data_IF_030651095857
#
_entry.id   IF_030651095857
#
_cell.length_a   1.000
_cell.length_b   1.000
_cell.length_c   1.000
_cell.angle_alpha   90.00
_cell.angle_beta   90.00
_cell.angle_gamma   90.00
#
_symmetry.space_group_name_H-M   'P 1'
#
loop_
_entity.id
_entity.type
_entity.pdbx_description
1 polymer ?
#
# COMPACT_ATOMS: atom_id res chain seq x y z
N UNK A 1 6.08 2.60 -0.93
CA UNK A 1 5.84 3.06 -1.98
C UNK A 1 5.67 2.77 -3.50
N UNK A 2 5.59 3.58 -4.47
CA UNK A 2 5.87 3.11 -5.51
C UNK A 2 4.43 3.32 -6.64
N UNK A 3 4.81 3.01 -8.42
CA UNK A 3 3.48 3.77 -9.12
C UNK A 3 2.28 2.54 -8.56
N UNK A 4 0.52 3.08 -9.44
CA UNK A 4 -0.40 2.82 -8.92
C UNK A 4 0.12 1.14 -9.51
N UNK A 5 -0.71 0.20 -9.24
CA UNK A 5 -1.06 -0.85 -9.64
C UNK A 5 -0.09 -2.31 -9.17
N UNK A 6 1.20 -1.78 -8.05
CA UNK A 6 2.17 -2.12 -7.90
C UNK A 6 1.92 -3.37 -6.62
N UNK A 7 0.95 -2.98 -6.10
CA UNK A 7 0.47 -4.15 -4.83
C UNK A 7 0.47 -3.79 -3.77
N UNK A 8 0.93 -2.55 -3.27
CA UNK A 8 0.96 -1.84 -2.18
C UNK A 8 0.26 -2.07 -0.70
N UNK A 9 -1.31 -1.86 -1.18
CA UNK A 9 -2.70 -2.71 -0.93
C UNK A 9 -2.35 -3.93 -0.48
N UNK A 10 -2.18 -4.66 -1.39
CA UNK A 10 -2.68 -6.24 -1.25
C UNK A 10 -1.25 -6.63 0.27
N UNK A 11 0.26 -6.00 -0.34
CA UNK A 11 0.89 -6.31 0.63
C UNK A 11 0.94 -5.87 2.05
N UNK A 12 0.28 -5.09 2.60
CA UNK A 12 -0.76 -4.87 3.86
C UNK A 12 -1.69 -6.12 3.65
N UNK A 13 -2.66 -6.12 2.90
CA UNK A 13 -3.79 -7.80 3.66
C UNK A 13 -2.29 -8.56 3.65
N UNK A 14 -1.50 -9.01 3.00
CA UNK A 14 -0.82 -10.07 3.04
C UNK A 14 -0.15 -10.50 4.28
N UNK A 15 0.83 -9.42 4.73
CA UNK A 15 1.61 -9.56 5.85
C UNK A 15 -0.13 -9.56 7.12
N UNK A 16 -1.44 -8.83 6.85
CA UNK A 16 -2.19 -9.11 8.52
C UNK A 16 -2.64 -10.75 7.93
N UNK A 17 -2.56 -11.34 7.00
CA UNK A 17 -3.10 -12.54 6.78
C UNK A 17 -1.99 -13.51 7.40
N UNK A 18 -0.50 -12.94 6.71
CA UNK A 18 0.37 -14.09 7.20
C UNK A 18 0.35 -14.08 8.65
N UNK A 19 0.30 -13.19 9.51
CA UNK A 19 0.78 -13.35 10.98
C UNK A 19 -0.84 -13.05 12.20
N UNK A 20 -1.74 -13.15 11.10
CA UNK A 20 -3.25 -13.42 11.92
C UNK A 20 -3.67 -12.24 12.65
N UNK A 21 -3.33 -11.18 11.94
CA UNK A 21 -3.42 -9.49 13.11
C UNK A 21 -4.64 -8.89 11.94
N UNK A 22 -5.49 -8.08 12.72
CA UNK A 22 -6.16 -7.33 12.54
C UNK A 22 -5.80 -6.42 11.62
N UNK A 23 -6.53 -6.03 10.74
CA UNK A 23 -6.41 -4.86 9.64
C UNK A 23 -6.96 -3.80 9.77
N UNK A 24 -6.65 -2.71 10.45
CA UNK A 24 -7.86 -1.52 10.19
C UNK A 24 -7.33 -0.42 9.45
N UNK A 25 -8.51 -0.18 8.40
CA UNK A 25 -8.15 0.66 7.15
C UNK A 25 -8.68 2.16 7.87
N UNK A 26 -7.65 3.47 7.84
CA UNK A 26 -8.42 4.61 8.01
C UNK A 26 -8.60 4.85 6.48
N UNK A 27 -9.65 5.50 6.50
CA UNK A 27 -10.45 6.19 4.83
C UNK A 27 -9.83 7.77 5.47
N UNK A 28 -8.54 8.40 5.66
CA UNK A 28 -8.24 9.76 5.87
C UNK A 28 -9.14 10.88 5.34
N UNK A 29 -9.56 10.56 3.83
CA UNK A 29 -10.41 11.66 3.03
C UNK A 29 -11.88 11.98 3.63
N UNK A 30 -12.19 11.09 4.93
CA UNK A 30 -13.41 11.10 5.22
C UNK A 30 -13.31 11.65 6.70
N UNK A 31 -12.64 11.47 7.63
CA UNK A 31 -12.61 11.52 8.92
C UNK A 31 -11.94 13.00 9.14
N UNK A 32 -12.47 12.81 10.46
CA UNK A 32 -12.28 14.71 11.05
C UNK A 32 -10.80 14.27 12.06
N UNK A 33 -10.94 15.15 12.40
CA UNK A 33 -9.80 15.37 13.59
C UNK A 33 -9.87 14.36 15.58
N UNK A 34 -11.17 13.85 15.79
CA UNK A 34 -11.61 13.33 16.24
C UNK A 34 -12.22 11.84 16.15
N UNK A 35 -12.28 11.77 14.58
CA UNK A 35 -12.65 10.69 14.05
C UNK A 35 -11.47 9.72 14.52
N UNK A 36 -10.14 10.37 14.01
CA UNK A 36 -8.82 9.81 13.52
C UNK A 36 -7.98 9.54 15.03
N UNK A 37 -8.23 10.03 15.82
CA UNK A 37 -7.84 10.22 17.29
C UNK A 37 -7.98 9.18 17.97
N UNK A 38 -10.06 8.88 17.86
CA UNK A 38 -10.48 7.71 18.49
C UNK A 38 -10.36 6.61 17.88
N UNK A 39 -10.32 6.23 16.68
CA UNK A 39 -9.85 4.90 15.88
C UNK A 39 -8.16 4.98 15.84
N UNK A 40 -7.47 5.78 15.92
CA UNK A 40 -5.99 5.47 16.32
C UNK A 40 -6.11 4.88 18.09
N UNK A 41 -6.68 5.57 18.71
CA UNK A 41 -6.85 4.62 20.39
C UNK A 41 -7.36 3.40 20.70
N UNK A 42 -8.82 3.34 19.68
CA UNK A 42 -9.07 2.33 19.81
C UNK A 42 -8.38 0.86 18.97
N UNK A 43 -7.46 1.06 18.48
CA UNK A 43 -6.73 0.10 17.82
C UNK A 43 -5.02 -0.28 18.40
N UNK A 44 -4.96 1.16 18.86
CA UNK A 44 -3.74 0.79 20.29
C UNK A 44 -4.70 0.06 21.51
N UNK A 45 -5.83 0.06 22.05
CA UNK A 45 -6.49 -0.46 22.75
C UNK A 45 -6.65 -1.98 22.60
N UNK A 46 -6.89 -2.35 21.00
CA UNK A 46 -6.95 -3.95 20.45
C UNK A 46 -5.67 -4.36 19.84
N UNK A 47 -4.47 -4.01 20.22
CA UNK A 47 -2.93 -4.48 19.65
C UNK A 47 -3.16 -6.01 19.99
N UNK A 48 -2.52 -6.71 19.63
CA UNK A 48 -1.67 -6.58 18.18
C UNK A 48 -2.70 -6.07 16.90
N UNK A 49 -2.15 -5.05 15.86
CA UNK A 49 -2.80 -5.00 15.10
C UNK A 49 -2.49 -4.10 13.77
N UNK A 50 -2.81 -4.26 12.54
CA UNK A 50 -2.13 -3.34 11.62
C UNK A 50 -3.02 -1.73 11.31
N UNK A 51 -2.36 -1.30 11.14
CA UNK A 51 -3.17 -0.17 10.55
C UNK A 51 -2.81 0.83 9.52
N UNK A 52 -3.54 0.76 8.53
CA UNK A 52 -3.18 1.05 6.97
C UNK A 52 -3.82 2.39 6.51
N UNK A 53 -2.84 3.16 6.56
CA UNK A 53 -3.08 4.72 5.47
C UNK A 53 -2.93 4.80 4.27
N UNK A 54 -3.81 4.17 3.35
CA UNK A 54 -3.62 4.17 2.40
C UNK A 54 -3.71 5.61 1.47
N UNK A 55 -2.85 5.71 0.41
CA UNK A 55 -2.91 6.50 -0.98
C UNK A 55 -2.77 8.24 -0.46
N UNK A 56 -1.88 8.19 0.89
CA UNK A 56 -1.21 9.40 1.82
C UNK A 56 -1.42 10.54 1.07
N UNK A 57 -0.63 10.62 -0.72
CA UNK A 57 -0.68 11.79 -1.65
C UNK A 57 -2.02 12.20 -1.58
N UNK A 58 -3.26 11.54 -1.85
CA UNK A 58 -4.72 11.99 -1.77
C UNK A 58 -5.03 12.64 -1.15
N UNK A 59 -4.75 12.67 -0.10
CA UNK A 59 -4.68 13.82 1.30
C UNK A 59 -4.20 14.69 1.74
N UNK A 60 -2.66 14.57 2.00
CA UNK A 60 -2.06 15.46 1.95
C UNK A 60 -0.70 15.91 0.41
N UNK A 61 -0.69 16.51 0.52
CA UNK A 61 0.61 17.07 -0.03
C UNK A 61 1.37 17.67 0.85
N UNK A 62 2.63 17.11 1.04
CA UNK A 62 3.15 17.81 2.29
C UNK A 62 2.25 17.99 3.34
N UNK A 63 2.56 19.11 3.75
CA UNK A 63 1.35 19.38 5.35
C UNK A 63 0.45 20.20 5.13
N UNK A 64 0.10 20.20 3.39
CA UNK A 64 -0.85 21.01 2.96
C UNK A 64 -2.30 20.02 2.71
N UNK A 65 -3.58 20.19 3.01
CA UNK A 65 -4.39 19.34 2.30
C UNK A 65 -4.65 19.28 1.07
N UNK A 66 -4.81 18.31 0.11
CA UNK A 66 -5.13 18.04 -1.31
C UNK A 66 -6.67 18.46 -1.09
N UNK A 67 -7.26 18.24 -0.76
CA UNK A 67 -8.84 18.91 -1.14
C UNK A 67 -9.08 19.69 0.39
N UNK A 68 -9.90 20.92 0.34
CA UNK A 68 -10.07 22.46 1.19
C UNK A 68 -11.07 21.90 2.11
N UNK A 69 -11.91 20.86 1.84
CA UNK A 69 -13.06 20.50 2.66
C UNK A 69 -12.18 19.28 3.67
N UNK A 70 -10.82 18.95 3.80
CA UNK A 70 -10.89 17.82 4.54
C UNK A 70 -10.53 18.56 5.90
N UNK A 71 -11.17 18.00 7.05
CA UNK A 71 -11.43 18.32 8.16
C UNK A 71 -10.15 17.38 9.15
N UNK A 72 -9.50 16.16 8.24
CA UNK A 72 -8.08 15.90 9.28
C UNK A 72 -6.96 17.21 9.21
N UNK A 73 -6.35 17.40 10.33
CA UNK A 73 -5.20 18.38 10.37
C UNK A 73 -4.28 17.84 10.24
N UNK A 74 -3.14 18.17 9.06
CA UNK A 74 -2.08 17.04 9.35
C UNK A 74 -0.96 17.05 10.68
N UNK A 75 -1.41 18.49 11.37
CA UNK A 75 -0.83 18.38 12.98
C UNK A 75 -1.16 17.21 14.00
N UNK A 76 -2.52 17.04 13.85
CA UNK A 76 -3.23 16.13 14.78
C UNK A 76 -2.87 15.11 14.08
N UNK A 77 -2.83 14.28 12.79
CA UNK A 77 -1.91 13.40 12.37
C UNK A 77 -1.06 13.07 12.45
N UNK A 78 0.05 13.98 12.71
CA UNK A 78 1.36 13.69 13.03
C UNK A 78 1.46 13.22 14.47
N UNK A 79 1.22 14.02 15.43
CA UNK A 79 0.80 14.33 16.96
C UNK A 79 0.03 13.15 17.14
N UNK A 80 -0.62 12.35 16.90
CA UNK A 80 -1.39 11.47 17.23
C UNK A 80 -0.32 9.88 17.00
N UNK A 81 0.35 9.86 15.36
CA UNK A 81 1.14 8.88 15.18
C UNK A 81 2.46 8.67 16.13
N UNK A 82 3.00 10.15 16.47
CA UNK A 82 3.80 9.87 17.33
C UNK A 82 3.94 10.72 18.64
N UNK A 83 3.09 9.90 19.03
CA UNK A 83 1.72 10.60 20.48
C UNK A 83 2.83 10.10 21.53
N UNK A 84 3.10 10.19 23.27
CA UNK A 84 3.14 9.93 24.46
C UNK A 84 2.35 8.56 24.48
N UNK A 85 1.74 8.28 24.35
CA UNK A 85 0.85 6.66 24.34
C UNK A 85 1.41 5.68 23.42
N UNK A 86 1.95 4.78 24.65
CA UNK A 86 2.72 3.63 23.86
C UNK A 86 2.33 2.78 22.68
N UNK A 87 2.39 2.81 21.59
CA UNK A 87 1.88 2.40 20.31
C UNK A 87 2.54 0.94 20.52
N UNK A 88 2.84 0.26 21.72
CA UNK A 88 3.72 -1.00 21.15
C UNK A 88 2.13 -2.34 20.97
N UNK A 89 3.27 -2.99 19.48
CA UNK A 89 2.19 -3.86 19.08
C UNK A 89 1.25 -3.44 17.93
N UNK A 90 1.26 -1.91 17.31
CA UNK A 90 0.71 -1.50 16.20
C UNK A 90 1.56 -1.46 15.18
N UNK A 91 1.51 -2.53 13.83
CA UNK A 91 2.33 -2.31 13.12
C UNK A 91 1.43 -0.76 11.97
N UNK A 92 2.21 -0.15 11.81
CA UNK A 92 1.91 1.42 10.88
C UNK A 92 1.96 1.10 9.39
N UNK A 93 1.11 1.24 8.51
CA UNK A 93 1.49 1.18 7.31
C UNK A 93 0.87 2.06 6.47
N UNK A 94 1.65 2.73 5.74
CA UNK A 94 1.46 4.01 5.19
C UNK A 94 1.36 3.95 3.47
N UNK A 95 0.92 3.92 2.64
CA UNK A 95 0.99 3.92 1.14
C UNK A 95 0.98 5.37 0.51
N UNK A 96 2.05 5.15 -0.67
CA UNK A 96 1.72 6.45 -1.07
C UNK A 96 2.63 6.18 -3.08
N UNK A 97 1.79 6.92 -3.61
CA UNK A 97 2.25 6.74 -5.16
C UNK A 97 3.36 7.91 -5.17
N UNK A 98 3.57 8.99 -4.66
CA UNK A 98 4.20 9.94 -4.97
C UNK A 98 5.42 10.56 -3.05
N UNK A 99 6.42 9.55 -3.21
CA UNK A 99 7.12 9.88 -2.32
C UNK A 99 7.41 11.10 -1.70
N UNK A 100 7.70 11.53 -2.67
CA UNK A 100 7.93 13.06 -2.61
C UNK A 100 6.94 14.47 -2.07
N UNK A 101 5.80 13.71 -2.42
CA UNK A 101 4.32 14.97 -1.74
C UNK A 101 4.24 14.06 -0.02
N UNK A 102 5.13 13.06 0.55
CA UNK A 102 5.37 13.16 1.59
C UNK A 102 5.87 14.05 3.03
N UNK A 103 5.57 14.17 3.70
CA UNK A 103 6.57 15.35 4.93
C UNK A 103 7.67 14.95 5.34
N UNK A 104 8.87 15.42 5.31
CA UNK A 104 9.53 15.12 6.33
C UNK A 104 9.49 14.96 8.12
N UNK A 105 8.76 14.83 8.25
CA UNK A 105 8.01 15.26 9.53
C UNK A 105 7.68 13.62 10.15
N UNK A 106 7.19 13.09 8.76
CA UNK A 106 6.64 11.69 8.91
C UNK A 106 8.00 10.85 9.15
N UNK A 107 9.06 10.80 8.13
CA UNK A 107 9.47 10.23 8.08
C UNK A 107 10.14 10.24 6.03
N UNK A 108 11.76 10.44 6.08
CA UNK A 108 12.03 10.32 4.31
C UNK A 108 13.49 9.64 4.32
N UNK A 109 13.60 8.77 3.22
CA UNK A 109 14.45 7.78 2.96
C UNK A 109 15.94 8.37 3.14
N UNK A 110 16.44 7.56 3.66
CA UNK A 110 18.14 7.69 3.95
C UNK A 110 18.80 6.59 2.83
N UNK A 111 20.21 7.15 2.29
CA UNK A 111 21.13 6.36 2.03
C UNK A 111 21.63 4.85 2.28
N UNK A 112 20.93 4.61 4.17
CA UNK A 112 20.89 3.57 4.33
C UNK A 112 19.36 2.91 4.60
N UNK A 113 18.44 2.54 3.89
CA UNK A 113 17.56 2.25 3.59
C UNK A 113 16.40 2.38 4.95
N UNK A 114 17.24 3.52 5.63
CA UNK A 114 16.66 3.73 6.95
C UNK A 114 15.74 4.93 7.16
N UNK A 115 14.12 5.25 7.86
CA UNK A 115 13.69 6.37 7.91
C UNK A 115 14.67 7.58 8.46
N UNK A 116 14.89 8.90 8.54
CA UNK A 116 15.49 9.98 9.31
C UNK A 116 14.47 10.01 10.75
N UNK A 117 13.42 9.39 10.42
CA UNK A 117 12.45 9.89 11.94
C UNK A 117 11.93 7.68 12.53
N UNK A 118 12.90 7.68 13.09
CA UNK A 118 12.62 5.84 13.84
C UNK A 118 11.93 6.59 14.78
N UNK A 119 10.86 5.19 14.97
CA UNK A 119 9.94 5.61 16.24
C UNK A 119 8.73 6.29 15.28
N UNK A 120 8.76 6.51 14.06
CA UNK A 120 7.12 7.03 13.62
C UNK A 120 6.81 5.96 12.40
N UNK A 121 8.09 6.31 11.15
CA UNK A 121 8.08 5.33 10.07
C UNK A 121 9.63 5.15 10.30
N UNK A 122 10.14 3.29 10.52
CA UNK A 122 11.17 2.98 10.94
C UNK A 122 11.46 2.64 9.48
N UNK A 123 10.96 1.71 8.26
CA UNK A 123 11.39 1.25 7.21
C UNK A 123 10.32 1.54 5.35
N UNK A 124 10.82 2.31 4.92
CA UNK A 124 10.72 2.87 3.21
C UNK A 124 11.05 1.41 2.34
N UNK A 125 9.33 1.18 1.79
CA UNK A 125 10.17 0.31 0.19
C UNK A 125 9.63 0.61 -0.86
N UNK A 126 10.26 0.85 -1.51
CA UNK A 126 9.71 0.77 -2.71
C UNK A 126 9.27 -0.87 -3.42
N UNK A 127 8.19 0.07 -3.71
CA UNK A 127 7.55 -1.49 -4.67
C UNK A 127 7.19 -0.97 -6.17
N UNK A 128 8.06 -1.20 -6.80
CA UNK A 128 8.16 -0.92 -8.46
C UNK A 128 7.39 -2.40 -9.66
N UNK A 129 7.67 -1.97 -10.74
CA UNK A 129 7.55 -3.14 -11.45
C UNK A 129 7.68 -4.36 -10.90
N UNK A 130 6.95 -5.61 -11.47
CA UNK A 130 7.42 -7.03 -11.07
C UNK A 130 9.16 -7.66 -11.67
N UNK A 131 9.66 -8.52 -10.66
CA UNK A 131 10.43 -8.50 -11.26
C UNK A 131 10.03 -10.06 -12.17
N UNK A 132 11.00 -10.73 -12.70
CA UNK A 132 11.03 -11.77 -13.43
C UNK A 132 10.17 -13.55 -12.68
N UNK A 133 10.77 -13.17 -11.36
CA UNK A 133 10.35 -14.49 -10.88
C UNK A 133 8.95 -14.72 -9.84
N UNK A 134 8.16 -13.64 -9.33
CA UNK A 134 6.79 -13.47 -9.10
C UNK A 134 6.13 -13.11 -10.14
N UNK A 135 6.76 -12.58 -11.18
CA UNK A 135 5.74 -12.34 -12.55
C UNK A 135 5.64 -13.73 -12.96
N UNK A 136 6.49 -14.37 -13.46
CA UNK A 136 5.94 -15.86 -13.70
C UNK A 136 5.02 -16.57 -12.60
N UNK A 137 5.66 -16.64 -11.52
CA UNK A 137 4.67 -16.81 -10.68
C UNK A 137 3.12 -16.56 -10.65
N UNK A 138 2.89 -14.92 -10.89
CA UNK A 138 1.56 -14.60 -10.66
C UNK A 138 0.76 -15.12 -12.46
N UNK A 139 1.47 -15.38 -13.50
CA UNK A 139 0.93 -15.64 -14.56
C UNK A 139 0.91 -16.76 -15.13
N UNK A 140 1.42 -17.78 -14.80
CA UNK A 140 1.48 -19.20 -14.22
C UNK A 140 0.07 -19.75 -13.16
N UNK A 141 -0.27 -18.76 -12.85
CA UNK A 141 -1.20 -19.13 -11.44
C UNK A 141 -2.39 -18.46 -11.86
N UNK A 142 -2.64 -17.05 -13.06
CA UNK A 142 -3.95 -16.77 -13.90
C UNK A 142 -3.98 -17.58 -14.74
N UNK A 143 -3.27 -17.37 -15.91
CA UNK A 143 -3.11 -18.90 -16.87
C UNK A 143 -2.84 -20.13 -16.46
N UNK A 144 -3.39 -20.80 -15.48
CA UNK A 144 -3.40 -22.10 -15.05
C UNK A 144 -4.04 -23.15 -16.43
N UNK A 145 -5.12 -22.65 -16.83
CA UNK A 145 -6.64 -23.06 -17.38
C UNK A 145 -5.49 -23.16 -19.16
N UNK A 146 -4.96 -22.49 -19.33
CA UNK A 146 -4.16 -21.96 -20.65
C UNK A 146 -2.57 -21.82 -20.75
N UNK A 147 -1.87 -22.91 -20.37
CA UNK A 147 -0.32 -23.15 -19.92
C UNK A 147 0.23 -22.38 -21.45
N UNK A 148 -0.33 -22.82 -22.53
CA UNK A 148 0.36 -22.05 -23.63
C UNK A 148 0.01 -20.79 -23.89
N UNK A 149 -0.40 -19.93 -22.95
CA UNK A 149 -0.71 -18.28 -23.41
C UNK A 149 0.63 -17.91 -22.23
N UNK A 150 1.40 -18.51 -21.05
CA UNK A 150 2.14 -18.48 -20.02
C UNK A 150 3.52 -17.68 -21.20
N UNK A 151 4.06 -18.45 -21.98
CA UNK A 151 5.18 -18.35 -22.72
C UNK A 151 5.26 -16.90 -23.13
N UNK A 152 4.09 -16.57 -24.05
CA UNK A 152 4.23 -15.50 -24.57
C UNK A 152 3.44 -14.31 -23.94
N UNK A 153 2.46 -14.24 -22.30
CA UNK A 153 2.54 -13.62 -21.20
C UNK A 153 3.87 -13.06 -20.40
N UNK A 154 5.16 -13.69 -20.08
CA UNK A 154 5.81 -13.69 -19.93
C UNK A 154 6.92 -12.54 -20.56
N UNK A 155 7.15 -12.67 -21.77
CA UNK A 155 8.04 -12.34 -23.13
C UNK A 155 7.16 -10.68 -23.30
N UNK A 156 5.84 -10.54 -23.31
CA UNK A 156 4.88 -9.62 -23.36
C UNK A 156 4.90 -8.48 -21.93
N UNK A 157 5.02 -9.23 -20.98
CA UNK A 157 5.04 -8.21 -19.95
C UNK A 157 6.07 -7.94 -18.69
N UNK A 158 7.53 -8.06 -19.61
CA UNK A 158 8.42 -6.81 -19.59
C UNK A 158 8.25 -5.68 -18.80
N UNK A 159 8.34 -5.80 -17.66
CA UNK A 159 8.11 -3.83 -16.89
C UNK A 159 7.37 -3.70 -16.33
N UNK A 160 6.15 -4.92 -16.73
CA UNK A 160 4.83 -4.31 -15.92
C UNK A 160 4.59 -4.20 -14.59
N UNK A 161 3.35 -3.54 -14.24
CA UNK A 161 3.23 -3.70 -12.62
C UNK A 161 2.15 -4.96 -12.49
N UNK A 162 1.82 -5.47 -11.21
CA UNK A 162 1.63 -6.09 -11.10
C UNK A 162 0.01 -6.40 -11.25
N UNK A 163 -0.88 -5.18 -11.39
CA UNK A 163 -1.80 -4.91 -11.86
C UNK A 163 -1.69 -5.18 -13.56
N UNK A 164 -0.99 -4.53 -14.33
CA UNK A 164 -0.96 -4.80 -15.55
C UNK A 164 -0.61 -5.83 -15.92
N UNK A 165 0.14 -6.57 -15.56
CA UNK A 165 0.37 -8.82 -16.04
C UNK A 165 -0.74 -8.84 -15.58
N UNK A 166 -1.52 -8.75 -14.68
CA UNK A 166 -3.21 -9.52 -14.45
C UNK A 166 -3.78 -8.78 -15.20
N UNK A 167 -4.45 -7.99 -15.79
CA UNK A 167 -5.00 -7.36 -16.87
C UNK A 167 -5.04 -7.70 -17.77
N UNK A 168 -3.61 -7.94 -18.70
CA UNK A 168 -2.68 -8.46 -19.83
C UNK A 168 -3.41 -10.15 -19.93
N UNK A 169 -3.36 -11.22 -18.99
CA UNK A 169 -3.77 -12.20 -18.65
C UNK A 169 -5.02 -12.42 -18.81
N UNK A 170 -5.99 -11.70 -17.93
CA UNK A 170 -7.29 -12.16 -18.23
C UNK A 170 -7.69 -11.47 -19.30
N UNK A 171 -7.25 -10.38 -20.64
CA UNK A 171 -7.86 -10.07 -21.31
C UNK A 171 -7.66 -11.33 -22.27
N UNK A 172 -5.90 -12.22 -22.25
CA UNK A 172 -6.11 -12.94 -23.57
C UNK A 172 -6.69 -14.73 -23.28
N UNK A 173 -6.96 -14.80 -21.17
CA UNK A 173 -7.97 -16.10 -21.25
C UNK A 173 -9.13 -15.57 -21.93
N UNK A 174 -9.96 -14.47 -21.95
CA UNK A 174 -10.90 -13.81 -22.49
C UNK A 174 -10.87 -14.00 -23.46
N UNK A 175 -10.57 -14.12 -24.77
CA UNK A 175 -10.21 -14.27 -26.26
C UNK A 175 -10.06 -15.34 -26.35
N UNK A 176 -9.53 -16.55 -25.32
CA UNK A 176 -9.59 -17.78 -25.71
C UNK A 176 -10.76 -18.59 -25.24
N UNK A 177 -11.43 -17.75 -24.40
CA UNK A 177 -13.10 -18.38 -23.74
C UNK A 177 -13.85 -18.26 -25.33
N UNK A 178 -13.84 -16.70 -26.25
CA UNK A 178 -14.33 -16.88 -27.16
C UNK A 178 -14.56 -17.23 -28.16
N UNK A 179 -13.13 -18.07 -28.68
CA UNK A 179 -12.54 -18.67 -29.37
C UNK A 179 -13.30 -20.65 -29.05
N UNK A 180 -13.73 -20.59 -28.08
CA UNK A 180 -14.37 -21.91 -28.09
C UNK A 180 -16.23 -21.78 -28.20
N UNK A 181 -16.58 -20.75 -27.86
CA UNK A 181 -18.07 -20.42 -28.35
C UNK A 181 -18.38 -20.39 -29.93
#
# INVERSE_FOLDING_TARGET
YGPAGTGKSSLAKAIAQQFGLPLNHFYLSTMDDDDFKRAWENSVTNSPCIILLEDFDNVFNKRTPVNKEQNLNFVTLLNTISGVQDSSGVLLIITTNHIENIDDAIGVYTDKNTSSRPGRIDRIVYLGEMDEMPRKKLINKILKDWPELADDAINETKNFTAAQVQEYCIQKALIKLQEKI
#
